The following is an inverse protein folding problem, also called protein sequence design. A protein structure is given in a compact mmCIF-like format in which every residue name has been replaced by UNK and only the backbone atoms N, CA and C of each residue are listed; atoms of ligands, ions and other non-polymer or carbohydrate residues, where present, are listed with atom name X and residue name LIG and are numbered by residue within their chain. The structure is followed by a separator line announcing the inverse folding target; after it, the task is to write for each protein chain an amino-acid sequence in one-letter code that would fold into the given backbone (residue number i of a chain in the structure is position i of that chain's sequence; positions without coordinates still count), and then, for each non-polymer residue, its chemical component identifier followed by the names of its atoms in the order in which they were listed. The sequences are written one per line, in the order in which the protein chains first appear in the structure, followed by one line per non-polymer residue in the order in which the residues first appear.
data_IF_521623577549
#
_entry.id   IF_521623577549
#
_cell.length_a   1.000
_cell.length_b   1.000
_cell.length_c   1.000
_cell.angle_alpha   90.00
_cell.angle_beta   90.00
_cell.angle_gamma   90.00
#
_symmetry.space_group_name_H-M   'P 1'
#
loop_
_entity.id
_entity.type
_entity.pdbx_description
1 polymer ?
#
# COMPACT_ATOMS: atom_id res chain seq x y z
N UNK A 1 5.67 -27.65 -24.59
CA UNK A 1 5.76 -28.37 -22.94
C UNK A 1 6.81 -27.52 -22.01
N UNK A 2 8.01 -27.61 -22.41
CA UNK A 2 9.13 -26.60 -22.43
C UNK A 2 8.73 -25.53 -21.36
N UNK A 3 8.19 -24.87 -22.33
CA UNK A 3 8.18 -23.29 -21.92
C UNK A 3 7.01 -22.89 -20.97
N UNK A 4 6.04 -24.24 -20.37
CA UNK A 4 4.68 -24.38 -19.82
C UNK A 4 5.85 -24.57 -18.59
N UNK A 5 6.48 -25.27 -18.57
CA UNK A 5 7.27 -26.23 -17.38
C UNK A 5 8.56 -24.62 -16.70
N UNK A 6 8.67 -24.52 -17.82
CA UNK A 6 9.65 -23.06 -17.25
C UNK A 6 8.97 -21.69 -16.88
N UNK A 7 7.46 -21.48 -17.02
CA UNK A 7 6.87 -20.55 -16.98
C UNK A 7 6.45 -21.10 -15.34
N UNK A 8 5.62 -22.25 -14.95
CA UNK A 8 4.96 -22.69 -13.71
C UNK A 8 6.49 -22.80 -12.91
N UNK A 9 7.92 -23.43 -13.23
CA UNK A 9 9.14 -23.04 -12.11
C UNK A 9 8.95 -21.67 -11.88
N UNK A 10 9.20 -20.64 -12.63
CA UNK A 10 8.77 -19.67 -12.59
C UNK A 10 8.20 -18.94 -11.31
N UNK A 11 7.16 -19.16 -11.64
CA UNK A 11 5.82 -18.20 -10.46
C UNK A 11 6.13 -19.24 -9.20
N UNK A 12 6.48 -20.83 -9.00
CA UNK A 12 6.40 -20.81 -7.96
C UNK A 12 7.95 -20.73 -6.90
N UNK A 13 8.91 -20.39 -8.03
CA UNK A 13 10.11 -19.54 -7.54
C UNK A 13 9.75 -18.55 -6.83
N UNK A 14 8.99 -17.36 -8.01
CA UNK A 14 8.58 -16.11 -7.34
C UNK A 14 7.36 -16.52 -6.52
N UNK A 15 6.37 -17.18 -6.03
CA UNK A 15 5.87 -17.11 -5.20
C UNK A 15 6.25 -18.12 -3.53
N UNK A 16 7.29 -18.38 -3.74
CA UNK A 16 8.48 -18.50 -2.54
C UNK A 16 9.04 -17.34 -2.24
N UNK A 17 9.52 -16.98 -2.84
CA UNK A 17 10.43 -15.37 -2.59
C UNK A 17 9.72 -14.74 -1.69
N UNK A 18 8.14 -14.09 -2.72
CA UNK A 18 7.36 -13.45 -2.15
C UNK A 18 6.64 -13.75 -0.50
N UNK A 19 6.61 -15.16 -0.39
CA UNK A 19 6.23 -15.43 1.12
C UNK A 19 7.18 -15.19 1.92
N UNK A 20 8.49 -15.79 1.80
CA UNK A 20 9.50 -15.32 2.61
C UNK A 20 9.97 -14.01 2.66
N UNK A 21 9.96 -12.96 1.55
CA UNK A 21 9.63 -11.55 2.05
C UNK A 21 8.78 -11.04 2.70
N UNK A 22 7.34 -11.48 2.98
CA UNK A 22 6.37 -10.91 3.00
C UNK A 22 5.85 -11.56 4.48
N UNK A 23 6.93 -12.43 5.03
CA UNK A 23 6.60 -12.98 6.48
C UNK A 23 6.05 -13.97 6.62
N UNK A 24 4.97 -14.30 5.76
CA UNK A 24 3.69 -15.38 5.15
C UNK A 24 3.52 -15.53 3.31
N UNK A 25 2.92 -16.53 3.74
CA UNK A 25 2.12 -16.92 2.58
C UNK A 25 1.00 -16.32 2.27
N UNK A 26 0.15 -16.30 3.20
CA UNK A 26 -1.11 -14.96 3.19
C UNK A 26 -0.77 -13.51 2.97
N UNK A 27 0.65 -13.26 3.55
CA UNK A 27 1.13 -12.12 3.28
C UNK A 27 1.25 -11.82 2.10
N UNK A 28 1.78 -12.62 1.15
CA UNK A 28 2.21 -12.57 -0.32
C UNK A 28 1.15 -12.42 -1.26
N UNK A 29 0.02 -13.27 -0.98
CA UNK A 29 -1.10 -12.62 -1.33
C UNK A 29 -1.92 -11.85 -1.09
N UNK A 30 -1.82 -11.31 -0.31
CA UNK A 30 -2.64 -9.46 0.31
C UNK A 30 -1.50 -8.60 -0.13
N UNK A 31 -0.51 -8.93 -0.33
CA UNK A 31 0.86 -7.62 -0.73
C UNK A 31 -0.08 -7.83 -2.35
N UNK A 32 0.12 -9.17 -3.40
CA UNK A 32 -0.45 -8.87 -4.60
C UNK A 32 -1.56 -8.06 -4.78
N UNK A 33 -2.39 -8.76 -4.29
CA UNK A 33 -4.02 -8.14 -4.12
C UNK A 33 -4.10 -6.43 -3.96
N UNK A 34 -3.11 -6.33 -3.04
CA UNK A 34 -3.67 -4.81 -2.25
C UNK A 34 -2.38 -3.89 -2.43
N UNK A 35 -1.00 -4.25 -2.46
CA UNK A 35 0.13 -3.49 -2.41
C UNK A 35 0.89 -3.09 -3.83
N UNK A 36 0.75 -4.23 -4.91
CA UNK A 36 0.69 -3.70 -5.91
C UNK A 36 0.16 -3.12 -6.81
N UNK A 37 -1.56 -2.68 -7.31
CA UNK A 37 -1.70 -1.65 -7.44
C UNK A 37 -1.83 -0.80 -7.10
N UNK A 38 -1.78 -0.61 -5.94
CA UNK A 38 -2.22 0.58 -5.17
C UNK A 38 -0.39 1.26 -4.66
N UNK A 39 0.80 0.66 -4.87
CA UNK A 39 1.95 1.25 -4.60
C UNK A 39 2.40 2.30 -5.84
N UNK A 40 1.74 3.02 -6.62
CA UNK A 40 1.74 3.97 -7.38
C UNK A 40 1.32 4.91 -6.43
N UNK A 41 2.02 5.64 -5.27
CA UNK A 41 1.99 6.70 -4.85
C UNK A 41 3.02 7.52 -5.46
N UNK A 42 2.51 8.46 -5.80
CA UNK A 42 3.09 9.47 -6.40
C UNK A 42 4.38 9.65 -5.68
N UNK A 43 5.42 10.45 -6.45
CA UNK A 43 6.73 10.65 -5.98
C UNK A 43 6.29 11.99 -5.22
N UNK A 44 6.37 12.27 -3.89
CA UNK A 44 6.43 13.12 -2.84
C UNK A 44 7.83 13.53 -2.91
N UNK A 45 7.69 14.76 -3.49
CA UNK A 45 9.35 15.60 -3.06
C UNK A 45 8.81 16.69 -2.00
N UNK A 46 9.48 17.04 -1.43
CA UNK A 46 9.97 18.22 -0.36
C UNK A 46 9.62 19.17 -1.00
N UNK A 47 8.66 19.98 -0.65
CA UNK A 47 7.66 21.40 -0.63
C UNK A 47 6.71 20.70 -1.54
N UNK A 48 6.37 19.94 -2.23
CA UNK A 48 5.07 19.76 -3.33
C UNK A 48 3.87 19.87 -2.00
N UNK A 49 2.93 20.39 -2.66
CA UNK A 49 1.64 20.47 -1.82
C UNK A 49 1.34 19.08 -1.65
N UNK A 50 0.65 18.78 0.00
CA UNK A 50 0.57 17.81 0.33
C UNK A 50 -1.16 16.98 -0.34
N UNK A 51 -1.06 15.82 -0.95
CA UNK A 51 -1.98 15.35 -1.75
C UNK A 51 -3.36 15.40 -1.21
N UNK A 52 -4.55 15.81 -1.33
CA UNK A 52 -5.72 15.74 -0.47
C UNK A 52 -6.34 14.56 -0.73
N UNK A 53 -6.49 13.84 0.65
CA UNK A 53 -6.84 12.51 0.51
C UNK A 53 -8.33 12.46 0.69
N UNK A 54 -9.22 11.88 0.69
CA UNK A 54 -10.71 11.83 1.39
C UNK A 54 -10.47 10.44 2.45
N UNK A 55 -10.45 11.43 3.72
CA UNK A 55 -10.31 10.24 5.09
C UNK A 55 -11.61 9.41 5.99
N UNK A 56 -12.15 8.91 6.55
CA UNK A 56 -12.85 8.15 7.59
C UNK A 56 -12.29 9.04 8.87
N UNK A 57 -12.84 9.22 9.78
CA UNK A 57 -12.67 9.67 11.15
C UNK A 57 -12.99 8.11 11.65
N UNK A 58 -12.21 8.36 13.11
CA UNK A 58 -12.25 7.15 13.89
C UNK A 58 -14.01 6.99 14.03
N UNK A 59 -14.76 7.87 14.05
CA UNK A 59 -15.65 7.25 14.87
C UNK A 59 -16.46 7.04 13.44
N UNK A 60 -16.32 6.62 12.39
CA UNK A 60 -16.51 5.57 11.07
C UNK A 60 -17.63 6.36 10.49
N UNK A 61 -18.23 7.40 10.50
CA UNK A 61 -19.49 8.33 9.98
C UNK A 61 -18.61 9.37 9.30
N UNK A 62 -17.71 9.52 9.55
CA UNK A 62 -18.00 11.71 9.30
C UNK A 62 -16.00 11.65 8.61
N UNK A 63 -16.66 11.91 7.34
CA UNK A 63 -15.50 11.68 6.26
C UNK A 63 -14.91 13.36 6.30
N UNK A 64 -13.77 13.65 5.70
CA UNK A 64 -12.74 14.52 6.21
C UNK A 64 -12.06 14.51 4.88
N UNK A 65 -11.51 15.90 3.97
CA UNK A 65 -10.01 16.12 3.35
C UNK A 65 -9.25 16.22 4.30
N UNK A 66 -8.00 15.95 4.18
CA UNK A 66 -6.26 16.39 4.52
C UNK A 66 -6.14 17.91 4.69
N UNK A 67 -6.84 18.54 3.85
CA UNK A 67 -7.07 20.03 3.57
C UNK A 67 -7.52 20.61 4.56
N UNK A 68 -8.80 19.93 4.84
CA UNK A 68 -9.49 21.17 5.70
C UNK A 68 -8.89 20.56 7.36
N UNK A 69 -7.87 20.12 7.50
CA UNK A 69 -6.94 20.09 8.57
C UNK A 69 -5.91 20.76 8.76
N UNK A 70 -5.69 21.38 7.56
CA UNK A 70 -4.30 22.38 7.78
C UNK A 70 -5.04 23.42 8.05
N UNK A 71 -5.09 23.85 9.30
CA UNK A 71 -5.96 25.30 9.89
C UNK A 71 -4.65 26.49 10.19
N UNK A 72 -3.65 26.58 9.20
CA UNK A 72 -2.31 27.54 9.39
C UNK A 72 -1.58 27.05 10.05
N UNK A 73 -1.65 25.84 10.85
CA UNK A 73 -0.55 25.01 11.97
C UNK A 73 0.23 23.45 10.42
N UNK A 74 1.71 23.47 11.35
CA UNK A 74 2.00 22.20 10.52
C UNK A 74 1.13 20.54 10.87
N UNK A 75 0.81 19.69 9.89
CA UNK A 75 -0.26 18.64 10.12
C UNK A 75 0.80 17.85 10.19
N UNK A 76 1.10 16.47 11.15
CA UNK A 76 2.28 15.78 11.34
C UNK A 76 0.49 14.42 10.70
N UNK A 77 1.18 13.42 9.90
CA UNK A 77 0.39 11.99 9.00
C UNK A 77 1.54 11.21 9.87
N UNK A 78 0.70 9.98 10.43
CA UNK A 78 1.30 8.73 10.80
C UNK A 78 0.31 7.85 10.06
N UNK A 79 0.76 6.97 9.18
CA UNK A 79 0.15 5.51 8.86
C UNK A 79 0.94 4.73 10.03
N UNK A 80 -0.60 3.58 9.89
CA UNK A 80 0.30 2.52 10.51
C UNK A 80 -1.43 1.63 10.83
N UNK A 81 -1.10 0.19 11.36
CA UNK A 81 -1.91 -0.25 11.35
C UNK A 81 -1.90 -1.45 12.78
N UNK A 82 -2.96 -1.57 13.43
CA UNK A 82 -2.61 -2.88 14.00
C UNK A 82 -3.04 -4.28 13.84
N UNK A 83 -1.69 -5.01 13.75
CA UNK A 83 -1.89 -6.43 13.40
C UNK A 83 -2.32 -7.16 14.57
#
# INVERSE_FOLDING_TARGET
MWIGIAIAALLVIAYGVLSVMAGSPRDAFLMVRYAFPHMRSGNLKVGDPAPDGKLIALNGSDHFQVRQRINGKPLVLVFGSFT
#
